data_IF_149939237611
#
_entry.id   IF_149939237611
#
_cell.length_a   1.000
_cell.length_b   1.000
_cell.length_c   1.000
_cell.angle_alpha   90.00
_cell.angle_beta   90.00
_cell.angle_gamma   90.00
#
_symmetry.space_group_name_H-M   'P 1'
#
loop_
_entity.id
_entity.type
_entity.pdbx_description
1 polymer ?
#
# COMPACT_ATOMS: atom_id res chain seq x y z
N UNK A 1 -7.60 30.75 -32.12
CA UNK A 1 -7.54 31.28 -30.22
C UNK A 1 -7.60 29.91 -29.65
N UNK A 2 -6.86 28.80 -28.81
CA UNK A 2 -6.91 27.65 -27.99
C UNK A 2 -7.94 28.21 -27.37
N UNK A 3 -8.94 27.42 -26.59
CA UNK A 3 -9.45 27.44 -25.45
C UNK A 3 -8.60 27.44 -24.48
N UNK A 4 -9.26 28.56 -23.11
CA UNK A 4 -8.04 28.51 -21.93
C UNK A 4 -8.09 27.11 -21.34
N UNK A 5 -9.26 25.88 -21.41
CA UNK A 5 -8.74 24.60 -21.20
C UNK A 5 -7.66 23.87 -22.11
N UNK A 6 -7.57 24.02 -23.42
CA UNK A 6 -6.43 23.77 -24.17
C UNK A 6 -4.97 24.25 -23.62
N UNK A 7 -4.75 25.12 -23.47
CA UNK A 7 -3.41 25.88 -22.37
C UNK A 7 -3.38 25.32 -21.28
N UNK A 8 -4.35 25.44 -20.59
CA UNK A 8 -4.23 24.19 -19.05
C UNK A 8 -3.58 22.77 -19.47
N UNK A 9 -4.45 21.95 -20.64
CA UNK A 9 -3.65 20.85 -21.33
C UNK A 9 -2.48 20.68 -21.33
N UNK A 10 -2.47 21.83 -22.19
CA UNK A 10 -0.93 22.01 -22.54
C UNK A 10 0.34 22.09 -21.51
N UNK A 11 0.42 22.66 -20.48
CA UNK A 11 1.20 22.88 -18.97
C UNK A 11 1.70 21.60 -18.30
N UNK A 12 0.06 20.86 -18.22
CA UNK A 12 -0.02 19.85 -17.63
C UNK A 12 1.01 18.34 -18.06
N UNK A 13 0.61 18.87 -19.70
CA UNK A 13 1.58 18.07 -20.72
C UNK A 13 3.14 18.23 -20.68
N UNK A 14 3.37 19.58 -20.51
CA UNK A 14 4.77 20.45 -20.90
C UNK A 14 5.80 19.20 -18.73
N UNK A 15 4.98 19.31 -17.97
CA UNK A 15 5.85 18.59 -16.47
C UNK A 15 5.69 17.44 -17.21
N UNK A 16 4.99 16.58 -17.81
CA UNK A 16 4.98 15.33 -17.97
C UNK A 16 5.86 14.41 -18.68
N UNK A 17 6.16 15.51 -19.82
CA UNK A 17 7.34 15.35 -20.51
C UNK A 17 8.37 15.31 -20.32
N UNK A 18 8.66 16.11 -19.12
CA UNK A 18 9.85 16.14 -18.52
C UNK A 18 10.41 15.53 -17.65
N UNK A 19 9.24 14.48 -17.56
CA UNK A 19 9.71 13.10 -16.57
C UNK A 19 10.12 11.95 -17.24
N UNK A 20 11.63 11.41 -16.72
CA UNK A 20 12.10 10.82 -17.23
C UNK A 20 11.82 9.65 -17.84
N UNK A 21 10.52 8.66 -16.93
CA UNK A 21 10.51 7.28 -17.39
C UNK A 21 9.13 7.39 -18.30
N UNK A 22 8.57 8.58 -18.20
CA UNK A 22 7.27 8.41 -19.19
C UNK A 22 7.38 9.13 -20.53
N UNK A 23 6.62 8.12 -21.31
CA UNK A 23 7.00 8.14 -23.02
C UNK A 23 5.77 8.54 -23.43
N UNK A 24 5.45 9.92 -23.73
CA UNK A 24 3.67 10.95 -24.16
C UNK A 24 3.69 9.67 -25.10
N UNK A 25 2.59 8.67 -25.19
CA UNK A 25 1.77 7.94 -26.03
C UNK A 25 0.07 9.18 -27.01
N UNK A 26 0.32 9.61 -28.42
CA UNK A 26 -0.59 10.00 -28.40
C UNK A 26 -2.13 8.76 -28.72
N UNK A 27 -2.83 9.25 -27.78
CA UNK A 27 -4.42 8.74 -27.61
C UNK A 27 -5.33 8.25 -29.34
N UNK A 28 -5.13 7.20 -29.09
CA UNK A 28 -6.50 6.81 -30.65
C UNK A 28 -7.83 7.79 -30.56
N UNK A 29 -7.82 8.70 -31.56
CA UNK A 29 -8.97 9.28 -31.62
C UNK A 29 -10.29 8.23 -31.96
N UNK A 30 -10.30 7.46 -32.00
CA UNK A 30 -10.96 6.42 -32.71
C UNK A 30 -11.96 6.15 -31.10
N UNK A 31 -11.33 6.27 -30.05
CA UNK A 31 -12.46 6.36 -28.54
C UNK A 31 -13.65 7.71 -28.72
N UNK A 32 -14.70 7.76 -29.21
CA UNK A 32 -15.45 9.21 -28.62
C UNK A 32 -15.72 9.22 -27.72
N UNK A 33 -15.50 8.28 -26.50
CA UNK A 33 -15.87 9.07 -24.73
C UNK A 33 -14.52 8.86 -24.20
N UNK A 34 -13.12 9.13 -25.19
CA UNK A 34 -12.00 9.27 -24.43
C UNK A 34 -11.29 10.72 -25.08
N UNK A 35 -12.06 12.13 -25.35
CA UNK A 35 -11.87 13.19 -25.82
C UNK A 35 -10.47 14.08 -25.41
N UNK A 36 -9.73 13.83 -25.54
CA UNK A 36 -8.18 14.64 -25.28
C UNK A 36 -7.87 14.42 -23.77
N UNK A 37 -7.61 12.97 -23.62
CA UNK A 37 -6.23 12.34 -23.09
C UNK A 37 -4.91 12.69 -22.91
N UNK A 38 -4.25 12.88 -21.92
CA UNK A 38 -2.79 12.36 -22.06
C UNK A 38 -2.60 11.03 -21.90
N UNK A 39 -1.53 10.09 -22.70
CA UNK A 39 -1.37 9.12 -22.39
C UNK A 39 0.27 8.59 -21.90
N UNK A 40 0.41 8.13 -20.73
CA UNK A 40 2.09 7.64 -21.34
C UNK A 40 2.39 6.32 -20.82
N UNK A 41 2.78 5.76 -21.62
CA UNK A 41 3.59 4.41 -21.46
C UNK A 41 5.24 4.66 -20.74
N UNK A 42 5.55 3.88 -19.82
CA UNK A 42 7.17 3.91 -19.28
C UNK A 42 7.92 3.76 -20.29
N UNK A 43 9.03 4.10 -20.73
CA UNK A 43 10.11 4.64 -21.19
C UNK A 43 10.65 3.05 -21.73
N UNK A 44 10.79 2.69 -20.70
CA UNK A 44 11.43 1.48 -20.45
C UNK A 44 10.90 0.16 -21.03
N UNK A 45 10.14 -0.21 -20.33
CA UNK A 45 8.98 -1.37 -20.75
C UNK A 45 8.42 -1.17 -21.39
N UNK A 46 7.56 -0.41 -21.99
CA UNK A 46 6.79 0.03 -23.30
C UNK A 46 5.54 -0.01 -22.95
N UNK A 47 4.83 -0.31 -21.53
CA UNK A 47 3.10 -0.60 -21.43
C UNK A 47 3.00 0.75 -20.30
N UNK A 48 1.65 0.92 -20.57
CA UNK A 48 0.86 2.16 -20.04
C UNK A 48 1.17 1.71 -18.44
N UNK A 49 1.47 3.36 -18.20
CA UNK A 49 1.74 3.85 -16.67
C UNK A 49 0.62 4.72 -16.51
N UNK A 50 0.32 6.01 -16.89
CA UNK A 50 -0.13 6.84 -16.57
C UNK A 50 -1.31 7.78 -17.84
N UNK A 51 -2.57 8.28 -16.98
CA UNK A 51 -2.88 8.71 -17.89
C UNK A 51 -3.76 9.92 -17.41
N UNK A 52 -4.77 11.30 -17.94
CA UNK A 52 -4.86 12.01 -17.56
C UNK A 52 -6.15 12.26 -18.42
N UNK A 53 -7.44 12.62 -18.23
CA UNK A 53 -8.78 12.65 -19.09
C UNK A 53 -9.27 13.97 -18.61
N UNK A 54 -9.59 15.02 -19.82
CA UNK A 54 -10.58 15.64 -19.57
C UNK A 54 -11.58 15.12 -19.06
N UNK A 55 -12.65 15.96 -17.97
CA UNK A 55 -13.40 14.75 -17.54
C UNK A 55 -14.35 15.54 -18.25
N UNK A 56 -15.21 14.65 -18.83
CA UNK A 56 -16.61 14.94 -19.10
C UNK A 56 -18.11 14.18 -18.53
N UNK A 57 -17.31 13.26 -17.21
CA UNK A 57 -18.37 12.21 -16.83
C UNK A 57 -19.12 12.56 -15.89
N UNK A 58 -17.89 13.06 -14.96
CA UNK A 58 -17.95 13.35 -13.08
C UNK A 58 -18.82 14.78 -13.24
N UNK A 59 -19.36 15.36 -12.59
CA UNK A 59 -19.49 16.96 -12.51
C UNK A 59 -18.97 17.16 -11.55
N UNK A 60 -17.59 18.14 -11.67
CA UNK A 60 -17.17 18.83 -10.62
C UNK A 60 -15.87 18.27 -10.21
N UNK A 61 -15.25 17.10 -11.44
CA UNK A 61 -13.68 17.20 -11.35
C UNK A 61 -13.47 18.20 -12.86
N UNK A 62 -12.35 18.75 -13.20
CA UNK A 62 -11.53 18.98 -14.43
C UNK A 62 -11.14 17.81 -14.91
N UNK A 63 -9.98 17.07 -14.09
CA UNK A 63 -9.52 15.91 -14.69
C UNK A 63 -9.77 14.71 -13.91
N UNK A 64 -9.40 13.84 -14.66
CA UNK A 64 -9.41 12.30 -13.94
C UNK A 64 -8.24 11.91 -14.33
N UNK A 65 -7.73 11.10 -13.18
CA UNK A 65 -6.24 10.38 -13.41
C UNK A 65 -6.44 8.85 -13.07
N UNK A 66 -5.74 8.52 -13.81
CA UNK A 66 -5.91 7.11 -13.77
C UNK A 66 -4.13 6.59 -14.05
N UNK A 67 -3.55 5.48 -12.83
CA UNK A 67 -2.28 5.77 -12.56
C UNK A 67 -1.60 3.93 -12.20
N UNK A 68 -1.24 3.29 -12.94
CA UNK A 68 -0.45 1.95 -12.68
C UNK A 68 0.81 2.38 -11.87
N UNK A 69 1.01 1.79 -10.35
CA UNK A 69 1.78 2.10 -9.07
C UNK A 69 2.81 0.79 -9.61
N UNK A 70 2.51 0.13 -10.18
CA UNK A 70 3.31 -1.54 -10.44
C UNK A 70 3.82 -1.02 -11.47
N UNK A 71 3.77 0.00 -12.57
CA UNK A 71 4.44 -0.08 -13.94
C UNK A 71 5.04 1.37 -13.17
N UNK A 72 4.94 2.70 -12.63
CA UNK A 72 5.41 3.69 -12.54
C UNK A 72 6.89 3.57 -11.83
N UNK A 73 7.46 3.05 -11.34
CA UNK A 73 8.68 3.18 -10.91
C UNK A 73 9.65 2.33 -12.19
N UNK A 74 10.84 2.52 -11.23
CA UNK A 74 11.87 1.53 -12.56
C UNK A 74 11.48 0.42 -12.58
N UNK A 75 11.98 -0.46 -13.77
CA UNK A 75 12.20 -2.31 -13.62
C UNK A 75 13.04 -3.28 -12.49
N UNK A 76 12.09 -3.62 -11.61
CA UNK A 76 12.70 -3.77 -10.54
C UNK A 76 12.51 -3.32 -8.81
N UNK A 77 11.93 -2.01 -9.20
CA UNK A 77 11.97 -1.48 -8.03
C UNK A 77 10.61 -2.57 -7.46
N UNK A 78 10.56 -1.98 -5.58
CA UNK A 78 9.37 -2.15 -4.97
C UNK A 78 8.57 -1.09 -5.41
N UNK A 79 7.14 -1.02 -5.89
CA UNK A 79 6.27 -0.31 -6.20
C UNK A 79 5.53 -0.28 -4.83
N UNK A 80 5.58 -1.04 -3.49
CA UNK A 80 4.72 -0.49 -2.64
C UNK A 80 5.19 1.35 -2.19
N UNK A 81 6.19 1.65 -2.19
CA UNK A 81 6.55 3.09 -1.61
C UNK A 81 6.09 4.00 -2.87
N UNK A 82 5.93 3.30 -4.01
CA UNK A 82 5.20 4.15 -5.48
C UNK A 82 3.60 4.18 -5.01
N UNK A 83 2.61 3.52 -4.30
CA UNK A 83 1.47 3.02 -4.08
C UNK A 83 1.26 3.86 -2.85
N UNK A 84 1.60 3.57 -2.08
CA UNK A 84 1.91 4.69 -0.80
C UNK A 84 1.47 6.12 -1.06
N UNK A 85 2.71 6.72 -1.91
CA UNK A 85 2.69 7.75 -2.16
C UNK A 85 1.37 8.21 -3.25
N UNK A 86 1.19 7.65 -3.86
CA UNK A 86 -0.31 7.73 -4.70
C UNK A 86 -1.41 7.66 -4.05
N UNK A 87 -1.43 6.56 -3.45
CA UNK A 87 -2.78 6.77 -1.74
C UNK A 87 -2.43 8.39 -1.29
N UNK A 88 -1.55 8.62 -1.05
CA UNK A 88 -1.45 9.80 -0.43
C UNK A 88 -1.86 11.00 -1.16
N UNK A 89 -1.42 11.37 -1.94
CA UNK A 89 -2.06 12.37 -3.74
C UNK A 89 -2.71 12.01 -3.72
N UNK A 90 -3.78 11.06 -3.61
CA UNK A 90 -5.39 10.90 -3.56
C UNK A 90 -5.98 11.55 -2.79
N UNK A 91 -5.74 10.86 -1.61
CA UNK A 91 -6.40 11.55 -0.33
C UNK A 91 -5.94 12.65 0.01
N UNK A 92 -5.04 13.86 -0.73
CA UNK A 92 -4.54 14.72 -0.77
C UNK A 92 -5.59 15.76 -1.22
N UNK A 93 -5.45 15.00 -2.41
CA UNK A 93 -5.49 16.34 -3.90
C UNK A 93 -7.25 15.43 -4.50
N UNK A 94 -7.80 14.62 -4.29
CA UNK A 94 -9.22 13.97 -4.36
C UNK A 94 -10.58 14.98 -4.19
N UNK A 95 -11.15 15.83 -5.59
CA UNK A 95 -11.98 16.58 -5.42
C UNK A 95 -13.57 15.31 -5.65
N UNK A 96 -13.39 14.74 -6.20
CA UNK A 96 -14.28 13.67 -6.38
C UNK A 96 -14.04 12.15 -6.56
N UNK A 97 -14.56 10.62 -6.89
CA UNK A 97 -14.54 9.77 -7.40
C UNK A 97 -13.88 9.98 -8.81
N UNK A 98 -13.01 9.44 -9.34
CA UNK A 98 -12.90 9.54 -11.14
C UNK A 98 -13.72 8.55 -11.15
N UNK A 99 -14.49 8.80 -12.75
CA UNK A 99 -15.22 7.81 -13.32
C UNK A 99 -14.08 6.57 -14.38
N UNK A 100 -14.62 6.02 -15.03
CA UNK A 100 -14.10 4.94 -15.19
C UNK A 100 -14.13 4.85 -16.94
N UNK A 101 -13.21 5.55 -17.60
CA UNK A 101 -13.10 6.16 -18.98
C UNK A 101 -12.33 4.71 -19.64
N UNK A 102 -11.76 4.15 -19.61
CA UNK A 102 -11.24 2.37 -20.17
C UNK A 102 -11.47 1.49 -19.40
N UNK A 103 -11.19 0.27 -20.07
CA UNK A 103 -10.79 -0.77 -19.28
C UNK A 103 -10.44 -0.54 -18.01
N UNK A 104 -10.83 -1.58 -17.13
CA UNK A 104 -10.66 -1.44 -15.72
C UNK A 104 -9.17 -1.89 -15.58
N UNK A 105 -7.73 -1.27 -15.74
CA UNK A 105 -6.63 -1.83 -15.36
C UNK A 105 -6.71 -2.14 -13.79
N UNK A 106 -6.60 -3.50 -13.38
CA UNK A 106 -6.79 -4.36 -12.16
C UNK A 106 -5.65 -3.26 -10.93
N UNK A 107 -5.53 -2.77 -9.92
CA UNK A 107 -4.93 -1.71 -9.02
C UNK A 107 -4.68 -0.80 -9.32
N UNK A 108 -4.81 -0.23 -10.59
CA UNK A 108 -4.98 1.06 -10.69
C UNK A 108 -5.37 2.08 -9.97
N UNK A 109 -4.43 3.06 -9.28
CA UNK A 109 -5.40 4.34 -8.48
C UNK A 109 -5.88 5.52 -9.93
N UNK A 110 -7.08 5.60 -9.13
CA UNK A 110 -7.64 6.78 -9.72
C UNK A 110 -8.42 8.17 -9.15
N UNK A 111 -7.85 9.01 -9.26
CA UNK A 111 -8.11 10.40 -8.57
C UNK A 111 -8.97 11.19 -9.38
N UNK A 112 -10.01 11.92 -8.75
CA UNK A 112 -10.64 12.95 -9.73
C UNK A 112 -10.25 14.31 -9.19
N UNK A 113 -9.74 15.52 -10.32
CA UNK A 113 -8.86 16.58 -10.03
C UNK A 113 -9.78 17.25 -10.25
N UNK A 114 -9.26 18.62 -9.57
CA UNK A 114 -9.55 20.04 -9.99
C UNK A 114 -8.20 20.02 -11.34
N UNK A 115 -7.96 21.10 -11.90
CA UNK A 115 -7.25 21.40 -12.83
C UNK A 115 -6.02 22.11 -11.87
N UNK A 116 -5.54 22.06 -11.03
CA UNK A 116 -5.02 22.86 -10.15
C UNK A 116 -4.15 21.99 -9.62
N UNK A 117 -5.30 21.30 -9.13
CA UNK A 117 -4.75 19.85 -8.21
C UNK A 117 -3.91 19.02 -9.17
N UNK A 118 -4.53 18.49 -10.44
CA UNK A 118 -3.85 18.25 -11.45
C UNK A 118 -2.05 18.57 -11.93
N UNK A 119 -1.62 19.69 -11.85
CA UNK A 119 -0.59 20.52 -12.02
C UNK A 119 0.19 20.55 -10.46
N UNK A 120 -0.22 20.27 -9.35
CA UNK A 120 0.01 20.24 -8.63
C UNK A 120 0.46 18.29 -8.32
N UNK A 121 -0.40 17.86 -8.80
CA UNK A 121 0.30 16.28 -8.92
C UNK A 121 1.28 15.86 -9.85
N UNK A 122 1.39 16.46 -10.68
CA UNK A 122 2.45 16.22 -12.35
C UNK A 122 3.27 16.92 -11.96
N UNK A 123 3.42 17.78 -11.00
CA UNK A 123 5.08 18.69 -10.05
C UNK A 123 5.34 17.84 -9.32
N UNK A 124 4.58 17.04 -8.39
CA UNK A 124 5.14 16.09 -6.98
C UNK A 124 5.69 15.35 -7.56
N UNK A 125 5.04 14.23 -8.84
CA UNK A 125 5.20 13.16 -9.56
C UNK A 125 6.35 13.21 -10.58
N UNK A 126 7.06 14.56 -11.35
CA UNK A 126 8.09 14.55 -11.47
C UNK A 126 9.19 14.87 -10.88
N UNK A 127 8.89 15.01 -9.26
CA UNK A 127 10.16 15.87 -8.81
C UNK A 127 9.95 14.29 -7.74
N UNK A 128 9.15 13.15 -8.01
CA UNK A 128 9.55 12.21 -7.49
C UNK A 128 10.43 11.00 -8.14
N UNK A 129 9.99 11.17 -9.69
CA UNK A 129 10.75 10.47 -10.64
C UNK A 129 11.89 11.31 -10.97
N UNK A 130 12.46 12.64 -10.39
CA UNK A 130 13.51 12.78 -10.40
C UNK A 130 14.75 12.38 -9.61
N UNK A 131 14.12 12.30 -8.32
CA UNK A 131 15.46 11.70 -7.29
C UNK A 131 15.87 10.46 -7.02
N UNK A 132 17.73 10.28 -7.33
CA UNK A 132 18.06 9.02 -7.41
C UNK A 132 17.54 7.94 -6.38
N UNK A 133 17.89 6.94 -6.73
CA UNK A 133 17.15 5.19 -6.31
C UNK A 133 16.34 5.41 -4.95
N UNK A 134 15.46 4.23 -4.75
CA UNK A 134 14.38 4.05 -3.62
C UNK A 134 13.66 5.28 -3.68
N UNK A 135 12.83 6.07 -4.69
CA UNK A 135 12.44 7.09 -5.20
C UNK A 135 10.89 7.21 -4.79
N UNK A 136 10.33 6.88 -3.69
CA UNK A 136 8.74 7.66 -3.21
C UNK A 136 9.45 8.06 -1.16
N UNK A 137 9.27 9.39 -1.73
CA UNK A 137 9.69 9.94 -0.11
C UNK A 137 8.49 10.76 0.18
N UNK A 138 8.71 10.17 2.16
CA UNK A 138 7.68 11.20 2.62
C UNK A 138 8.16 12.06 2.52
N UNK A 139 7.53 12.97 1.93
CA UNK A 139 7.54 14.68 1.80
C UNK A 139 7.36 15.46 3.33
N UNK A 140 7.66 15.43 4.31
CA UNK A 140 7.78 16.25 5.25
C UNK A 140 7.72 17.88 4.80
N UNK A 141 6.23 18.55 4.94
CA UNK A 141 6.24 19.50 4.77
C UNK A 141 7.41 20.87 4.86
N UNK A 142 8.17 21.64 4.05
CA UNK A 142 8.84 22.59 4.59
C UNK A 142 7.84 23.60 5.14
N UNK A 143 8.07 24.16 6.23
CA UNK A 143 7.14 25.02 6.62
C UNK A 143 7.93 26.66 6.03
N UNK A 144 7.54 27.14 5.19
CA UNK A 144 7.91 28.42 4.83
C UNK A 144 6.95 29.27 4.04
N UNK A 145 6.09 29.91 4.33
CA UNK A 145 5.90 31.14 5.03
C UNK A 145 4.69 31.93 5.39
N UNK A 146 4.33 31.88 6.89
CA UNK A 146 3.32 32.81 7.36
C UNK A 146 3.07 34.53 7.77
N UNK A 147 2.00 34.93 6.58
CA UNK A 147 1.78 36.42 7.31
C UNK A 147 0.33 36.33 7.57
N UNK A 148 -0.23 36.80 8.67
CA UNK A 148 -1.09 37.91 9.40
C UNK A 148 -2.58 37.65 8.91
N UNK A 149 -3.08 37.33 9.92
CA UNK A 149 -4.11 38.11 11.11
C UNK A 149 -5.51 38.11 10.35
N UNK A 150 -6.43 38.11 11.48
CA UNK A 150 -6.55 38.23 12.89
C UNK A 150 -7.51 37.48 13.70
N UNK A 151 -7.24 36.71 14.97
CA UNK A 151 -7.28 36.73 16.16
C UNK A 151 -8.97 36.74 16.47
N UNK A 152 -9.47 36.16 17.54
CA UNK A 152 -10.47 36.22 18.56
C UNK A 152 -11.84 35.02 18.65
N UNK A 153 -12.03 34.68 19.86
CA UNK A 153 -11.58 34.26 21.10
C UNK A 153 -11.26 32.98 21.71
N UNK A 154 -11.11 32.45 22.77
CA UNK A 154 -11.20 31.09 23.96
C UNK A 154 -12.31 30.77 24.26
N UNK A 155 -12.63 29.67 24.22
CA UNK A 155 -13.42 28.97 25.39
C UNK A 155 -13.33 28.98 26.81
N UNK A 156 -14.12 29.10 27.64
CA UNK A 156 -13.94 29.25 28.97
C UNK A 156 -14.19 27.61 29.85
N UNK A 157 -13.05 27.43 30.37
CA UNK A 157 -12.74 26.70 31.86
C UNK A 157 -13.85 26.30 32.73
N UNK A 158 -14.21 24.94 32.87
CA UNK A 158 -14.99 24.37 33.99
C UNK A 158 -14.86 23.46 34.79
N UNK A 159 -13.65 23.52 35.69
CA UNK A 159 -13.09 22.66 37.05
C UNK A 159 -14.25 21.82 37.91
N UNK A 160 -14.21 20.72 38.07
CA UNK A 160 -15.05 19.79 39.33
C UNK A 160 -14.83 18.52 39.21
N UNK A 161 -14.26 18.33 39.99
CA UNK A 161 -13.68 17.17 40.74
C UNK A 161 -14.04 16.03 42.08
N UNK A 162 -14.78 15.11 41.20
CA UNK A 162 -14.97 13.90 42.24
C UNK A 162 -15.40 13.86 43.66
N UNK A 163 -15.74 13.05 44.82
CA UNK A 163 -16.53 11.90 44.65
C UNK A 163 -17.14 11.23 45.62
N UNK A 164 -18.10 10.12 45.33
CA UNK A 164 -18.39 9.33 47.13
C UNK A 164 -18.40 7.42 46.43
N UNK A 165 -18.05 7.09 47.61
CA UNK A 165 -18.26 5.61 47.46
C UNK A 165 -19.27 4.79 48.49
N UNK A 166 -19.62 4.15 48.83
CA UNK A 166 -20.21 3.59 49.76
C UNK A 166 -21.65 3.54 49.48
N UNK A 167 -21.89 1.93 49.82
CA UNK A 167 -22.70 0.90 50.72
C UNK A 167 -23.69 1.12 51.54
N UNK A 168 -24.30 -0.29 51.26
CA UNK A 168 -25.91 -0.71 52.31
C UNK A 168 -27.08 -0.41 52.00
N UNK A 169 -27.73 -1.48 51.01
CA UNK A 169 -28.02 -3.00 52.36
C UNK A 169 -29.79 -2.43 52.56
N UNK A 170 -30.43 -3.22 52.26
CA UNK A 170 -31.55 -4.02 52.88
C UNK A 170 -32.79 -4.10 52.04
N UNK A 171 -32.91 -5.68 51.44
CA UNK A 171 -34.11 -6.11 51.66
C UNK A 171 -35.60 -6.51 51.52
N UNK A 172 -35.79 -7.54 50.86
CA UNK A 172 -37.11 -8.41 50.88
C UNK A 172 -37.37 -8.93 49.44
N UNK A 173 -36.95 -10.75 49.09
CA UNK A 173 -37.27 -11.52 49.84
C UNK A 173 -38.53 -12.00 48.62
N UNK A 174 -38.08 -12.16 47.52
CA UNK A 174 -39.53 -13.41 47.18
C UNK A 174 -38.69 -14.83 46.26
N UNK A 175 -38.50 -16.40 46.99
CA UNK A 175 -38.17 -16.98 46.76
C UNK A 175 -38.51 -17.89 45.78
N UNK A 176 -37.70 -18.70 44.29
CA UNK A 176 -37.83 -19.04 43.14
C UNK A 176 -36.87 -19.51 42.73
N UNK A 177 -36.46 -20.69 43.32
CA UNK A 177 -35.85 -21.82 43.48
C UNK A 177 -35.93 -22.56 41.99
N UNK A 178 -34.78 -22.19 40.94
CA UNK A 178 -34.67 -22.79 40.02
C UNK A 178 -33.36 -23.34 39.28
N UNK A 179 -32.98 -24.46 39.43
CA UNK A 179 -31.59 -24.77 39.39
C UNK A 179 -31.19 -24.93 37.80
N UNK A 180 -30.92 -23.73 37.47
CA UNK A 180 -30.14 -23.72 35.78
C UNK A 180 -28.93 -23.75 36.18
N UNK A 181 -28.98 -25.55 35.94
CA UNK A 181 -27.54 -25.83 35.55
C UNK A 181 -26.85 -25.32 34.56
N UNK A 182 -25.56 -25.06 34.80
CA UNK A 182 -25.39 -23.98 33.73
C UNK A 182 -24.40 -24.74 32.66
N UNK A 183 -25.22 -24.38 31.61
CA UNK A 183 -25.37 -24.86 30.73
C UNK A 183 -23.83 -24.44 29.80
N UNK A 184 -22.96 -25.62 29.97
CA UNK A 184 -21.81 -24.65 28.96
C UNK A 184 -21.94 -24.09 27.85
N UNK A 185 -21.68 -23.28 27.40
CA UNK A 185 -21.92 -22.46 26.59
C UNK A 185 -21.58 -23.40 24.91
N UNK A 186 -22.66 -23.51 24.41
CA UNK A 186 -21.53 -25.09 23.16
C UNK A 186 -20.49 -24.54 22.06
N UNK A 187 -19.61 -25.21 22.17
CA UNK A 187 -18.29 -24.66 21.41
C UNK A 187 -17.89 -23.85 20.41
N UNK A 188 -18.95 -24.25 19.38
CA UNK A 188 -18.89 -23.02 18.47
C UNK A 188 -19.44 -22.00 18.69
N UNK A 189 -20.24 -21.65 19.75
CA UNK A 189 -20.85 -20.35 20.27
C UNK A 189 -19.83 -19.45 20.91
N UNK A 190 -18.54 -19.79 21.40
CA UNK A 190 -17.75 -19.75 22.14
C UNK A 190 -16.42 -19.11 20.81
N UNK A 191 -16.40 -19.87 20.07
CA UNK A 191 -15.98 -19.79 19.26
C UNK A 191 -16.36 -18.50 18.13
N UNK A 192 -17.70 -18.70 18.13
CA UNK A 192 -18.42 -17.18 17.21
C UNK A 192 -18.15 -15.98 17.79
N UNK A 193 -18.16 -15.85 19.08
CA UNK A 193 -17.69 -14.96 19.79
C UNK A 193 -16.58 -14.44 19.82
N UNK A 194 -15.20 -15.34 19.71
CA UNK A 194 -13.73 -15.06 19.29
C UNK A 194 -13.73 -14.41 18.00
N UNK A 195 -14.13 -14.54 17.06
CA UNK A 195 -14.44 -14.02 15.62
C UNK A 195 -14.70 -12.79 15.54
N UNK A 196 -16.24 -12.79 16.55
CA UNK A 196 -17.22 -11.31 16.47
C UNK A 196 -15.62 -10.43 17.42
N UNK A 197 -15.61 -10.47 18.36
CA UNK A 197 -14.70 -9.77 19.22
C UNK A 197 -13.02 -8.94 18.38
N UNK A 198 -12.62 -10.28 17.64
CA UNK A 198 -11.45 -10.09 16.82
C UNK A 198 -12.14 -8.72 15.59
N UNK A 199 -13.52 -9.67 15.02
CA UNK A 199 -14.10 -9.13 13.89
C UNK A 199 -14.05 -6.96 14.11
N UNK A 200 -15.17 -6.97 15.35
CA UNK A 200 -14.80 -5.96 16.08
C UNK A 200 -13.54 -4.91 16.11
N UNK A 201 -13.01 -6.26 16.83
CA UNK A 201 -11.82 -4.68 16.91
C UNK A 201 -10.88 -4.51 15.60
N UNK A 202 -10.97 -5.28 14.54
CA UNK A 202 -10.52 -4.83 13.29
C UNK A 202 -11.17 -4.07 12.53
N UNK A 203 -12.48 -3.83 12.77
CA UNK A 203 -13.65 -2.76 12.43
C UNK A 203 -13.05 -1.77 13.04
N UNK A 204 -13.05 -1.44 14.15
CA UNK A 204 -12.89 -0.10 14.88
C UNK A 204 -11.43 0.30 14.84
N UNK A 205 -10.43 -0.66 14.15
CA UNK A 205 -9.63 -0.58 13.70
C UNK A 205 -9.04 0.02 12.42
N UNK A 206 -10.22 -0.46 11.26
CA UNK A 206 -10.43 -0.05 9.97
C UNK A 206 -9.84 1.39 9.84
N UNK A 207 -9.28 1.86 8.71
CA UNK A 207 -9.32 3.47 8.19
C UNK A 207 -8.14 3.78 9.66
N UNK A 208 -7.89 3.34 10.72
CA UNK A 208 -6.71 3.96 11.39
C UNK A 208 -5.47 3.90 10.81
N UNK A 209 -4.55 5.04 10.70
CA UNK A 209 -3.02 4.57 10.45
C UNK A 209 -2.17 4.13 11.55
N UNK A 210 -1.85 2.95 11.16
CA UNK A 210 -0.83 2.18 12.59
C UNK A 210 0.79 2.72 11.63
N UNK A 211 1.14 3.01 12.91
CA UNK A 211 2.71 3.53 13.20
C UNK A 211 3.59 1.88 12.73
N UNK A 212 3.98 1.65 11.82
CA UNK A 212 5.13 0.57 11.72
C UNK A 212 6.34 1.17 12.32
N UNK A 213 6.81 0.98 13.33
CA UNK A 213 8.57 1.07 13.44
C UNK A 213 9.26 0.39 12.40
N UNK A 214 9.08 0.73 11.69
CA UNK A 214 10.49 -0.19 10.11
C UNK A 214 11.80 -0.49 11.10
N UNK A 215 11.63 -1.98 11.17
CA UNK A 215 12.93 -2.61 11.55
C UNK A 215 14.11 -2.28 10.77
N UNK A 216 15.40 -1.75 11.51
CA UNK A 216 16.49 -1.67 10.76
C UNK A 216 16.59 -3.00 9.24
N UNK A 217 17.12 -3.04 8.58
CA UNK A 217 17.55 -4.24 7.60
C UNK A 217 18.48 -3.52 7.06
N UNK A 218 19.99 -3.90 7.34
CA UNK A 218 20.93 -3.66 7.12
C UNK A 218 21.67 -4.92 6.08
N UNK A 219 22.32 -4.84 5.24
CA UNK A 219 23.06 -5.76 4.19
C UNK A 219 24.26 -5.80 5.01
N UNK A 220 24.71 -6.93 5.75
CA UNK A 220 25.94 -7.09 6.44
C UNK A 220 26.34 -7.84 5.59
N UNK A 221 26.99 -8.16 4.68
CA UNK A 221 27.93 -8.68 4.07
C UNK A 221 29.27 -7.89 3.92
N UNK A 222 30.21 -8.09 3.42
CA UNK A 222 31.88 -7.75 3.44
C UNK A 222 31.99 -6.98 2.25
N UNK A 223 31.16 -7.23 1.27
CA UNK A 223 30.92 -6.70 -0.30
C UNK A 223 30.00 -7.58 -0.85
N UNK A 224 30.09 -6.58 -2.13
CA UNK A 224 29.13 -7.09 -3.48
C UNK A 224 29.61 -9.24 -3.68
N UNK A 225 31.02 -9.16 -3.76
CA UNK A 225 31.00 -10.44 -4.09
C UNK A 225 30.84 -11.28 -3.12
N UNK A 226 31.26 -11.36 -1.78
CA UNK A 226 30.76 -12.00 -0.69
C UNK A 226 29.20 -12.49 -0.38
N UNK A 227 28.26 -11.40 -1.24
CA UNK A 227 26.61 -11.58 -1.59
C UNK A 227 26.71 -12.92 -2.46
N UNK A 228 27.51 -12.78 -3.49
CA UNK A 228 27.13 -13.05 -5.04
C UNK A 228 27.45 -14.74 -4.31
N UNK A 229 28.82 -14.99 -3.86
CA UNK A 229 28.80 -15.86 -3.37
C UNK A 229 28.36 -16.86 -2.39
N UNK A 230 27.59 -16.44 -1.37
CA UNK A 230 26.98 -16.61 -0.65
C UNK A 230 25.29 -17.28 -0.85
N UNK A 231 25.31 -15.73 -2.12
CA UNK A 231 23.39 -16.22 -2.77
C UNK A 231 23.75 -17.89 -3.44
N UNK A 232 24.84 -17.73 -4.28
CA UNK A 232 25.02 -19.03 -5.25
C UNK A 232 25.22 -20.02 -4.21
N UNK A 233 26.09 -20.08 -3.62
CA UNK A 233 25.95 -21.10 -2.63
C UNK A 233 24.60 -21.78 -2.41
N UNK A 234 23.69 -20.97 -1.74
CA UNK A 234 22.46 -21.32 -1.08
C UNK A 234 21.59 -21.84 -2.44
N UNK A 235 21.22 -21.05 -3.36
CA UNK A 235 21.12 -21.71 -4.82
C UNK A 235 21.58 -22.59 -5.32
N UNK A 236 22.98 -23.30 -5.25
CA UNK A 236 23.33 -24.57 -5.71
C UNK A 236 22.64 -25.50 -4.32
N UNK A 237 22.90 -25.13 -2.80
CA UNK A 237 22.35 -26.26 -1.87
C UNK A 237 20.86 -26.24 -2.20
N UNK A 238 20.17 -25.26 -2.67
CA UNK A 238 18.83 -25.23 -3.12
C UNK A 238 17.99 -26.44 -3.67
N UNK A 239 19.45 -26.42 -4.68
CA UNK A 239 18.98 -27.81 -6.43
C UNK A 239 17.82 -27.36 -6.69
N UNK A 240 16.98 -26.33 -7.22
CA UNK A 240 16.08 -25.71 -8.32
C UNK A 240 15.15 -25.84 -7.05
N UNK A 241 15.41 -26.13 -5.49
CA UNK A 241 13.63 -26.46 -4.79
C UNK A 241 13.82 -25.32 -3.64
N UNK A 242 12.37 -24.72 -3.17
CA UNK A 242 12.12 -23.79 -2.07
C UNK A 242 12.50 -24.62 -0.95
N UNK A 243 13.17 -23.88 -0.17
CA UNK A 243 13.77 -24.65 1.16
C UNK A 243 12.62 -24.65 1.78
N UNK A 244 12.00 -23.89 2.17
CA UNK A 244 10.53 -23.96 3.00
C UNK A 244 9.64 -24.77 2.34
N UNK A 245 9.20 -25.00 1.34
CA UNK A 245 7.83 -25.72 0.65
C UNK A 245 8.61 -27.16 -0.09
N UNK A 246 9.43 -27.36 -0.29
CA UNK A 246 9.84 -28.31 -1.41
C UNK A 246 9.33 -28.10 -2.96
N UNK A 247 9.07 -27.03 -3.38
CA UNK A 247 8.38 -26.70 -4.42
C UNK A 247 9.36 -26.54 -5.39
N UNK A 248 9.05 -26.65 -7.03
CA UNK A 248 10.38 -26.65 -7.81
C UNK A 248 10.01 -25.04 -7.98
N UNK A 249 11.24 -24.57 -8.03
CA UNK A 249 11.54 -23.11 -8.56
C UNK A 249 11.40 -22.92 -9.97
N UNK A 250 11.04 -21.98 -10.54
CA UNK A 250 11.41 -21.72 -11.88
C UNK A 250 12.35 -20.41 -11.90
N UNK A 251 13.63 -20.64 -12.65
CA UNK A 251 14.75 -20.10 -12.44
C UNK A 251 14.55 -19.39 -14.39
N UNK A 252 12.96 -19.62 -14.86
CA UNK A 252 12.68 -19.20 -16.66
C UNK A 252 12.17 -18.15 -16.15
N UNK A 253 11.39 -17.51 -14.98
CA UNK A 253 10.42 -16.32 -15.27
C UNK A 253 9.25 -16.49 -15.93
N UNK A 254 9.06 -17.96 -16.12
CA UNK A 254 7.71 -17.71 -16.97
C UNK A 254 6.42 -18.09 -15.84
N UNK A 255 6.73 -18.72 -14.62
CA UNK A 255 5.94 -19.05 -13.74
C UNK A 255 6.28 -17.89 -12.40
N UNK A 256 5.79 -16.50 -12.47
CA UNK A 256 6.08 -15.56 -11.91
C UNK A 256 6.18 -15.56 -10.51
N UNK A 257 5.16 -16.23 -9.46
CA UNK A 257 4.84 -16.95 -8.05
C UNK A 257 5.78 -18.14 -8.03
N UNK A 258 6.47 -18.85 -8.73
CA UNK A 258 7.39 -20.00 -8.75
C UNK A 258 9.12 -19.33 -9.00
N UNK A 259 9.44 -18.07 -8.98
CA UNK A 259 10.59 -17.65 -9.59
C UNK A 259 11.69 -17.66 -7.74
N UNK A 260 12.80 -17.80 -7.61
CA UNK A 260 13.67 -17.75 -6.56
C UNK A 260 13.25 -16.59 -6.06
N UNK A 261 13.35 -16.31 -4.61
CA UNK A 261 13.24 -15.30 -3.99
C UNK A 261 14.00 -15.02 -2.87
N UNK A 262 14.84 -14.63 -2.19
CA UNK A 262 15.75 -14.61 -1.21
C UNK A 262 14.81 -14.27 0.37
N UNK A 263 14.61 -15.07 1.09
CA UNK A 263 14.02 -14.74 2.59
C UNK A 263 15.19 -14.99 3.50
N UNK A 264 14.68 -13.99 4.52
CA UNK A 264 15.31 -14.01 5.99
C UNK A 264 14.60 -15.16 6.84
N UNK A 265 15.31 -16.25 7.23
CA UNK A 265 14.97 -17.51 8.78
C UNK A 265 14.16 -16.72 9.94
N UNK A 266 15.34 -15.85 10.17
CA UNK A 266 14.72 -14.82 11.27
C UNK A 266 14.59 -13.73 10.77
N UNK A 267 13.01 -12.94 10.58
CA UNK A 267 12.36 -11.93 10.22
C UNK A 267 12.76 -11.00 10.64
N UNK A 268 13.41 -11.00 11.67
CA UNK A 268 13.82 -9.52 13.09
C UNK A 268 15.44 -9.51 12.60
N UNK A 269 16.35 -9.92 11.75
CA UNK A 269 17.15 -10.12 11.62
C UNK A 269 17.27 -9.43 10.47
N UNK A 270 18.79 -9.00 9.73
CA UNK A 270 19.54 -8.46 9.01
C UNK A 270 19.49 -9.53 7.63
N UNK A 271 19.83 -8.92 6.55
CA UNK A 271 20.17 -9.83 5.32
C UNK A 271 22.13 -10.08 5.94
N UNK A 272 22.25 -11.34 6.16
CA UNK A 272 23.25 -11.64 6.66
C UNK A 272 24.08 -13.11 6.47
N UNK A 273 24.79 -13.51 6.27
CA UNK A 273 25.30 -14.90 6.16
C UNK A 273 24.46 -15.66 7.55
N UNK A 274 24.04 -16.87 6.74
CA UNK A 274 23.54 -17.75 7.84
C UNK A 274 21.90 -17.48 7.52
N UNK A 275 21.79 -16.64 7.88
CA UNK A 275 19.83 -15.92 8.06
C UNK A 275 19.44 -16.15 6.92
N UNK A 276 19.83 -15.94 5.92
CA UNK A 276 19.17 -16.23 4.49
C UNK A 276 18.87 -17.87 4.39
N UNK A 277 17.51 -17.77 3.13
CA UNK A 277 17.57 -18.95 2.55
C UNK A 277 16.57 -18.56 0.79
N UNK A 278 16.78 -19.41 0.27
CA UNK A 278 16.06 -19.43 -0.89
C UNK A 278 14.55 -19.67 -1.11
N UNK A 279 13.43 -19.06 -1.23
CA UNK A 279 12.33 -20.03 -1.61
C UNK A 279 11.65 -19.15 -2.79
N UNK A 280 10.28 -20.06 -2.77
CA UNK A 280 9.53 -19.27 -3.93
C UNK A 280 9.05 -17.80 -3.56
N UNK A 281 8.72 -16.80 -4.71
CA UNK A 281 8.15 -15.87 -4.02
C UNK A 281 6.34 -15.82 -3.39
N UNK A 282 5.53 -16.95 -3.87
CA UNK A 282 4.23 -16.48 -3.00
C UNK A 282 5.58 -17.42 -1.46
N UNK A 283 5.69 -18.12 -1.30
CA UNK A 283 6.02 -18.43 0.26
C UNK A 283 6.66 -17.48 0.50
N UNK A 284 7.62 -16.89 -0.08
CA UNK A 284 8.33 -15.49 0.94
C UNK A 284 6.71 -14.11 1.01
N UNK A 285 6.03 -14.16 0.54
CA UNK A 285 5.14 -13.33 0.61
C UNK A 285 4.12 -13.81 1.60
N UNK A 286 3.88 -15.11 1.52
CA UNK A 286 3.06 -15.85 2.70
C UNK A 286 3.39 -15.95 4.14
N UNK A 287 4.84 -15.91 4.33
CA UNK A 287 5.44 -15.57 5.36
C UNK A 287 5.65 -14.72 5.87
N UNK A 288 5.68 -13.59 5.34
CA UNK A 288 5.51 -12.21 5.58
C UNK A 288 6.68 -11.84 6.43
N UNK A 289 6.12 -11.44 7.74
CA UNK A 289 7.06 -10.89 8.85
C UNK A 289 7.20 -12.61 9.74
N UNK A 290 6.36 -13.46 9.80
CA UNK A 290 5.92 -14.53 10.06
C UNK A 290 7.61 -15.94 11.12
N UNK A 291 8.21 -15.77 12.17
CA UNK A 291 9.30 -16.94 12.05
C UNK A 291 8.58 -18.02 11.56
N UNK A 292 10.03 -18.47 10.75
CA UNK A 292 10.23 -19.72 9.65
C UNK A 292 9.74 -20.77 10.89
N UNK A 293 10.25 -21.24 11.67
CA UNK A 293 9.36 -22.59 12.18
C UNK A 293 7.58 -22.22 12.31
N UNK A 294 7.31 -21.06 12.98
CA UNK A 294 6.02 -21.15 12.90
C UNK A 294 5.14 -21.52 11.66
N UNK A 295 5.75 -20.55 10.71
CA UNK A 295 5.10 -20.65 8.95
C UNK A 295 5.36 -22.28 8.52
N UNK A 296 6.36 -22.77 8.91
CA UNK A 296 6.60 -24.78 8.24
C UNK A 296 5.80 -25.31 8.90
N UNK A 297 5.21 -24.93 10.42
CA UNK A 297 4.08 -25.66 11.22
C UNK A 297 2.86 -25.57 10.34
N UNK A 298 2.62 -24.52 10.03
CA UNK A 298 1.55 -24.14 9.54
C UNK A 298 1.40 -24.80 7.99
N UNK A 299 2.37 -24.76 7.31
CA UNK A 299 2.75 -25.10 6.05
C UNK A 299 2.57 -26.60 5.92
N UNK A 300 3.23 -27.63 7.23
CA UNK A 300 2.61 -28.80 7.15
C UNK A 300 1.37 -29.50 7.73
N UNK A 301 0.62 -28.16 8.43
CA UNK A 301 -1.01 -28.18 8.63
C UNK A 301 -1.94 -28.21 7.51
N UNK A 302 -1.77 -27.42 6.32
CA UNK A 302 -2.08 -27.22 4.89
C UNK A 302 -1.84 -28.63 4.21
N UNK A 303 -0.56 -28.95 4.41
CA UNK A 303 -0.24 -30.54 3.49
C UNK A 303 -0.82 -31.72 4.21
N UNK A 304 -0.94 -31.54 5.09
CA UNK A 304 -1.67 -33.03 6.05
C UNK A 304 -2.64 -33.62 5.16
N UNK A 305 -3.30 -34.38 5.17
CA UNK A 305 -4.27 -35.28 4.07
C UNK A 305 -5.54 -34.75 4.75
#
# INVERSE_FOLDING_TARGET
MSSPQDARYAALKAILDECPNLKYKPGSRQNPTLVDGLYYDHSTIGEWVLSFYRNVKTQGNDVELAVDPYRLGWPNDDSRPARRWLEHQRDRLQRLESGIHAHQVPNAIRIGLTYDGALAFASALRAELAKPNGRWGATQPSATTASQHPEAPAPLEQTGKAPSAGSAAARAADAGDSHAEAATEPPFIAIARRMLITTKATCAQSGSTSTVVAKSKELRFRDDNHFLEEVTALLQQAAGRCAVSQVLLDDTGTRAEFTPSLDRKDSNGHYAPGNLQIVARFINRWKSDMPDAEFRQLLAAVRAP
#
